data_IF_186410545426
#
_entry.id   IF_186410545426
#
_cell.length_a   1.000
_cell.length_b   1.000
_cell.length_c   1.000
_cell.angle_alpha   90.00
_cell.angle_beta   90.00
_cell.angle_gamma   90.00
#
_symmetry.space_group_name_H-M   'P 1'
#
loop_
_entity.id
_entity.type
_entity.pdbx_description
1 polymer ?
#
# COMPACT_ATOMS: atom_id res chain seq x y z
N UNK A 1 4.93 19.80 -5.06
CA UNK A 1 4.56 19.05 -5.31
C UNK A 1 4.23 17.97 -4.47
N UNK A 2 2.78 18.08 -3.78
CA UNK A 2 2.79 17.04 -2.52
C UNK A 2 2.57 15.55 -2.84
N UNK A 3 3.12 14.86 -2.25
CA UNK A 3 2.91 13.91 -2.56
C UNK A 3 1.81 13.36 -1.43
N UNK A 4 0.61 13.04 -2.23
CA UNK A 4 -0.61 12.62 -1.17
C UNK A 4 0.25 11.18 -0.97
N UNK A 5 0.66 11.00 0.52
CA UNK A 5 0.68 9.95 0.98
C UNK A 5 -0.61 9.51 1.92
N UNK A 6 -0.94 8.50 1.71
CA UNK A 6 -2.56 8.22 2.11
C UNK A 6 -2.44 6.86 2.84
N UNK A 7 -2.68 6.63 4.21
CA UNK A 7 -2.91 5.16 4.92
C UNK A 7 -3.86 4.58 5.01
N UNK A 8 -4.07 3.21 4.99
CA UNK A 8 -5.34 2.35 5.22
C UNK A 8 -5.26 1.02 6.08
N UNK A 9 -5.66 0.88 7.07
CA UNK A 9 -5.76 -0.29 7.47
C UNK A 9 -6.00 -1.63 6.67
N UNK A 10 -5.57 -2.43 6.99
CA UNK A 10 -5.22 -4.02 5.99
C UNK A 10 -6.43 -4.59 5.65
N UNK A 11 -6.70 -4.93 4.13
CA UNK A 11 -7.62 -5.48 3.70
C UNK A 11 -7.88 -6.78 4.14
N UNK A 12 -9.22 -7.46 4.77
CA UNK A 12 -9.33 -8.50 4.74
C UNK A 12 -9.57 -9.80 3.58
N UNK A 13 -9.21 -8.87 2.44
CA UNK A 13 -9.61 -9.38 0.76
C UNK A 13 -8.57 -10.59 0.86
N UNK A 14 -9.11 -11.77 -0.08
CA UNK A 14 -8.23 -12.46 -0.89
C UNK A 14 -8.29 -11.85 -2.01
N UNK A 15 -6.61 -11.06 -2.37
CA UNK A 15 -6.53 -10.67 -3.36
C UNK A 15 -5.67 -11.43 -4.47
N UNK A 16 -6.03 -12.12 -5.61
CA UNK A 16 -5.07 -12.59 -6.59
C UNK A 16 -4.09 -12.50 -7.49
N UNK A 17 -4.24 -11.03 -7.60
CA UNK A 17 -3.76 -10.37 -8.60
C UNK A 17 -3.08 -8.68 -7.96
N UNK A 18 -2.01 -8.45 -8.46
CA UNK A 18 -1.52 -6.89 -7.87
C UNK A 18 -2.27 -5.90 -8.53
N UNK A 19 -2.60 -6.28 -9.98
CA UNK A 19 -3.34 -4.70 -10.40
C UNK A 19 -4.26 -4.43 -9.79
N UNK A 20 -5.48 -5.95 -9.68
CA UNK A 20 -6.53 -5.83 -8.91
C UNK A 20 -6.60 -5.01 -7.64
N UNK A 21 -5.10 -5.32 -7.03
CA UNK A 21 -5.29 -4.91 -5.48
C UNK A 21 -4.99 -3.39 -5.54
N UNK A 22 -4.17 -2.98 -6.50
CA UNK A 22 -3.69 -1.40 -7.14
C UNK A 22 -5.77 -0.39 -7.49
N UNK A 23 -5.96 -1.63 -8.15
CA UNK A 23 -7.62 -0.76 -8.36
C UNK A 23 -8.47 -0.78 -7.23
N UNK A 24 -8.39 -1.86 -6.24
CA UNK A 24 -9.12 -1.74 -5.29
C UNK A 24 -8.75 -0.55 -4.13
N UNK A 25 -7.44 -0.25 -3.96
CA UNK A 25 -7.24 0.83 -3.34
C UNK A 25 -7.28 2.15 -3.87
N UNK A 26 -7.53 2.67 -4.96
CA UNK A 26 -7.61 3.86 -5.95
C UNK A 26 -9.32 3.96 -5.69
N UNK A 27 -10.22 2.99 -5.61
CA UNK A 27 -11.72 2.60 -5.98
C UNK A 27 -11.63 3.07 -4.41
N UNK A 28 -11.25 2.52 -3.39
CA UNK A 28 -11.36 2.67 -2.13
C UNK A 28 -10.95 4.36 -1.47
N UNK A 29 -10.44 4.86 -2.41
CA UNK A 29 -9.99 6.33 -2.05
C UNK A 29 -10.37 7.30 -2.79
N UNK A 30 -11.46 6.73 -3.95
CA UNK A 30 -12.11 7.08 -4.56
C UNK A 30 -11.40 8.05 -6.11
N UNK A 31 -10.20 7.76 -5.97
CA UNK A 31 -9.26 8.31 -7.48
C UNK A 31 -9.34 8.02 -8.29
N UNK A 32 -10.33 7.21 -9.06
CA UNK A 32 -10.39 6.40 -10.32
C UNK A 32 -10.28 7.35 -11.39
N UNK A 33 -9.15 7.09 -12.01
CA UNK A 33 -9.46 7.79 -13.07
C UNK A 33 -8.48 9.37 -12.66
N UNK A 34 -8.21 9.58 -11.68
CA UNK A 34 -7.57 10.67 -11.27
C UNK A 34 -6.27 10.54 -11.06
N UNK A 35 -5.86 9.21 -10.51
CA UNK A 35 -4.52 9.08 -9.85
C UNK A 35 -4.31 7.22 -10.03
N UNK A 36 -3.06 7.17 -10.59
CA UNK A 36 -2.81 5.22 -10.55
C UNK A 36 -1.46 5.65 -9.30
N UNK A 37 -1.89 4.28 -8.80
CA UNK A 37 -0.71 3.75 -7.93
C UNK A 37 0.61 3.70 -8.30
N UNK A 38 1.53 4.17 -8.00
CA UNK A 38 3.17 4.43 -8.51
C UNK A 38 4.05 2.89 -7.43
N UNK A 39 3.53 3.01 -6.67
CA UNK A 39 4.00 2.15 -5.43
C UNK A 39 3.65 2.34 -4.34
N UNK A 40 3.60 0.93 -4.42
CA UNK A 40 2.98 0.05 -2.61
C UNK A 40 3.90 -0.19 -1.84
N UNK A 41 3.36 0.19 -0.16
CA UNK A 41 4.64 -0.40 0.65
C UNK A 41 3.47 -0.58 1.76
N UNK A 42 3.82 -1.70 2.22
CA UNK A 42 3.41 -2.05 3.69
C UNK A 42 3.77 -2.10 4.68
N UNK A 43 3.38 -1.82 6.37
CA UNK A 43 4.41 -1.79 7.06
C UNK A 43 3.94 -2.56 7.90
N UNK A 44 4.88 -3.75 8.85
CA UNK A 44 4.29 -4.63 9.78
C UNK A 44 5.46 -3.80 11.54
N UNK A 45 4.65 -3.99 12.05
CA UNK A 45 5.42 -3.67 13.52
C UNK A 45 6.13 -5.19 13.79
N UNK A 46 7.26 -5.23 13.49
CA UNK A 46 8.08 -6.50 14.07
C UNK A 46 8.39 -6.08 15.67
N UNK A 47 7.87 -6.92 16.69
CA UNK A 47 8.44 -6.83 18.06
C UNK A 47 9.90 -6.93 18.14
N UNK A 48 10.92 -6.31 18.17
CA UNK A 48 12.04 -6.27 18.65
C UNK A 48 12.23 -6.23 20.21
N UNK A 49 12.26 -7.57 20.59
CA UNK A 49 12.28 -7.60 22.25
C UNK A 49 13.83 -6.84 22.52
N UNK A 50 12.76 -6.01 23.42
CA UNK A 50 14.04 -5.00 24.15
C UNK A 50 13.20 -3.88 24.83
N UNK A 51 12.46 -2.42 23.96
CA UNK A 51 11.89 -1.44 24.37
C UNK A 51 11.11 -0.54 23.42
N UNK A 52 10.76 -1.38 22.33
CA UNK A 52 10.06 -0.51 21.36
C UNK A 52 9.52 -1.82 20.41
N UNK A 53 8.15 -0.84 20.03
CA UNK A 53 7.18 -1.57 18.42
C UNK A 53 8.68 -0.74 17.13
N UNK A 54 9.25 -1.93 16.76
CA UNK A 54 10.19 -1.60 15.27
C UNK A 54 9.03 -1.70 14.22
N UNK A 55 9.06 -1.01 13.12
CA UNK A 55 8.03 -0.86 12.39
C UNK A 55 8.97 -1.56 11.34
N UNK A 56 8.74 -2.32 10.57
CA UNK A 56 9.18 -2.75 9.00
C UNK A 56 8.50 -2.17 7.90
N UNK A 57 8.99 -1.55 6.77
CA UNK A 57 8.26 -0.96 5.38
C UNK A 57 8.76 -1.87 3.99
N UNK A 58 8.51 -2.66 4.00
CA UNK A 58 8.37 -3.76 2.85
C UNK A 58 7.19 -2.95 1.34
N UNK A 59 7.97 -2.80 0.19
CA UNK A 59 7.46 -2.69 -1.38
C UNK A 59 6.92 -3.83 -1.85
N UNK A 60 5.55 -3.45 -2.21
CA UNK A 60 4.70 -4.37 -3.05
C UNK A 60 5.35 -4.33 -4.30
N UNK A 61 5.46 -4.87 -5.02
CA UNK A 61 5.88 -5.32 -6.81
C UNK A 61 5.14 -6.23 -7.69
N UNK A 62 5.17 -6.70 -7.03
CA UNK A 62 4.41 -8.63 -7.65
C UNK A 62 3.46 -9.16 -6.77
N UNK A 63 2.32 -10.15 -7.42
CA UNK A 63 1.88 -11.13 -6.77
C UNK A 63 2.23 -11.52 -5.57
N UNK A 64 3.02 -12.55 -5.64
CA UNK A 64 4.67 -12.98 -4.47
C UNK A 64 4.49 -12.23 -3.38
N UNK A 65 4.57 -10.84 -3.69
CA UNK A 65 4.33 -10.25 -2.70
C UNK A 65 3.49 -9.66 -1.59
N UNK A 66 2.26 -9.66 -2.72
CA UNK A 66 0.91 -9.81 -2.24
C UNK A 66 0.55 -10.45 -1.17
N UNK A 67 0.87 -11.73 -1.80
CA UNK A 67 0.72 -13.10 -1.19
C UNK A 67 1.46 -12.80 0.19
N UNK A 68 2.84 -12.57 0.33
CA UNK A 68 3.70 -12.41 1.74
C UNK A 68 2.58 -11.57 2.58
N UNK A 69 2.17 -10.07 1.55
CA UNK A 69 1.46 -9.01 2.79
C UNK A 69 0.17 -10.28 3.57
N UNK A 70 -0.72 -10.66 2.40
CA UNK A 70 -2.08 -11.16 2.75
C UNK A 70 -1.57 -12.54 4.04
N UNK A 71 -0.64 -12.77 3.78
CA UNK A 71 -0.27 -14.26 5.13
C UNK A 71 0.39 -13.33 6.05
N UNK A 72 0.82 -12.24 5.88
CA UNK A 72 1.79 -11.59 7.38
C UNK A 72 0.49 -11.09 8.08
N UNK A 73 -0.48 -10.27 7.03
CA UNK A 73 -1.94 -9.70 7.55
C UNK A 73 -2.75 -10.82 8.46
N UNK A 74 -2.59 -11.91 7.76
CA UNK A 74 -3.56 -13.00 8.37
C UNK A 74 -2.86 -13.59 9.72
N UNK A 75 -1.57 -13.86 9.53
CA UNK A 75 -0.79 -14.08 11.14
C UNK A 75 -0.86 -12.96 11.66
N UNK A 76 -0.28 -11.56 11.94
CA UNK A 76 0.17 -10.31 12.35
C UNK A 76 -1.15 -9.98 13.15
N UNK A 77 -2.78 -9.84 12.24
CA UNK A 77 -3.75 -9.50 12.56
C UNK A 77 -4.10 -9.46 13.84
N UNK A 78 -4.02 -10.24 14.71
CA UNK A 78 -4.21 -10.56 16.35
C UNK A 78 -3.37 -9.71 16.92
N UNK A 79 -2.05 -9.79 16.87
CA UNK A 79 -1.35 -9.34 17.37
C UNK A 79 -1.18 -7.53 16.86
N UNK A 80 -1.17 -6.93 15.98
CA UNK A 80 -1.08 -5.71 15.56
C UNK A 80 -1.27 -5.12 14.60
N UNK A 81 -2.42 -3.69 13.70
CA UNK A 81 -2.63 -3.57 13.00
C UNK A 81 -1.15 -3.03 12.10
N UNK A 82 -1.25 -3.80 10.80
CA UNK A 82 -0.55 -3.55 9.66
C UNK A 82 -0.98 -1.87 8.95
N UNK A 83 -0.30 -1.53 8.71
CA UNK A 83 -0.48 -0.20 7.46
C UNK A 83 0.12 -0.66 6.26
N UNK A 84 -1.61 -0.09 5.35
CA UNK A 84 -1.03 0.26 4.08
C UNK A 84 -0.60 1.64 3.51
N UNK A 85 0.57 1.83 2.93
CA UNK A 85 1.26 3.16 2.59
C UNK A 85 1.17 2.73 1.30
N UNK A 86 0.42 4.25 0.28
CA UNK A 86 0.23 4.28 -1.62
C UNK A 86 1.01 4.99 -1.64
N UNK A 87 1.90 5.45 -2.96
CA UNK A 87 2.52 6.32 -3.41
C UNK A 87 1.67 6.40 -4.86
N UNK A 88 0.49 7.33 -4.45
CA UNK A 88 -0.06 8.13 -5.66
C UNK A 88 0.34 8.80 -6.48
N UNK A 89 0.55 8.95 -7.80
CA UNK A 89 0.67 10.05 -8.51
C UNK A 89 -0.34 10.33 -9.66
N UNK A 90 -0.55 11.19 -10.24
CA UNK A 90 -1.20 12.21 -11.10
C UNK A 90 -1.65 11.09 -12.40
N UNK A 91 -2.77 10.91 -12.63
CA UNK A 91 -2.55 10.31 -14.82
C UNK A 91 -2.21 11.01 -15.61
N UNK A 92 -2.54 12.57 -15.29
CA UNK A 92 -2.40 13.60 -15.80
C UNK A 92 -1.27 14.96 -15.50
N UNK A 93 -0.30 14.28 -15.66
CA UNK A 93 0.80 15.21 -15.34
C UNK A 93 1.81 15.73 -16.56
N UNK A 94 0.71 15.49 -17.62
CA UNK A 94 1.31 16.13 -18.90
C UNK A 94 0.96 17.95 -18.85
N UNK A 95 2.12 18.30 -17.98
CA UNK A 95 2.30 19.74 -17.80
C UNK A 95 2.92 20.22 -19.17
N UNK A 96 2.32 20.04 -20.17
CA UNK A 96 2.72 20.84 -21.51
C UNK A 96 3.40 22.11 -21.73
N UNK A 97 4.78 21.66 -21.19
CA UNK A 97 5.82 23.01 -21.12
C UNK A 97 5.77 22.97 -22.86
N UNK A 98 5.10 24.72 -23.01
CA UNK A 98 4.98 25.21 -23.98
C UNK A 98 5.81 25.77 -23.98
N UNK A 99 7.18 25.98 -24.60
CA UNK A 99 7.74 27.18 -25.15
C UNK A 99 7.68 27.10 -26.70
#
# INVERSE_FOLDING_TARGET
MASDDRSTECFPQTFNEFHEFQNTIIQKFELHGVKRVKKLFYRISISVLHDGVKYDSFVIGSDGDLQVLIHCCRYFFEARTPELLTKLVDVVSSSRSSN
#
